data_IF_157690976598
#
_entry.id   IF_157690976598
#
_cell.length_a   1.000
_cell.length_b   1.000
_cell.length_c   1.000
_cell.angle_alpha   90.00
_cell.angle_beta   90.00
_cell.angle_gamma   90.00
#
_symmetry.space_group_name_H-M   'P 1'
#
loop_
_entity.id
_entity.type
_entity.pdbx_description
1 polymer ?
#
# COMPACT_ATOMS: atom_id res chain seq x y z
N UNK A 1 -7.21 -3.96 -17.03
CA UNK A 1 -6.03 -3.47 -18.17
C UNK A 1 -5.68 -1.99 -19.22
N UNK A 2 -6.98 -1.83 -19.93
CA UNK A 2 -7.14 -0.97 -20.88
C UNK A 2 -7.05 0.45 -19.44
N UNK A 3 -7.82 0.34 -18.24
CA UNK A 3 -7.84 1.61 -17.59
C UNK A 3 -6.42 1.68 -17.16
N UNK A 4 -5.52 0.92 -16.84
CA UNK A 4 -4.08 0.57 -16.37
C UNK A 4 -3.34 1.18 -17.46
N UNK A 5 -3.81 0.72 -18.70
CA UNK A 5 -2.33 1.02 -19.58
C UNK A 5 -2.89 2.93 -20.08
N UNK A 6 -4.07 3.30 -19.97
CA UNK A 6 -4.38 4.29 -20.40
C UNK A 6 -4.02 5.43 -19.77
N UNK A 7 -3.93 5.03 -18.03
CA UNK A 7 -3.41 5.92 -16.87
C UNK A 7 -1.76 5.67 -17.04
N UNK A 8 -1.25 4.90 -17.48
CA UNK A 8 0.25 4.43 -17.46
C UNK A 8 0.81 5.77 -18.71
N UNK A 9 0.02 5.60 -20.34
CA UNK A 9 0.41 6.95 -21.10
C UNK A 9 0.26 8.24 -20.86
N UNK A 10 -1.15 8.40 -19.65
CA UNK A 10 -1.24 9.43 -19.64
C UNK A 10 -0.44 10.56 -18.44
N UNK A 11 -0.03 9.20 -17.75
CA UNK A 11 0.85 10.04 -16.06
C UNK A 11 2.38 9.79 -16.68
N UNK A 12 2.86 9.33 -17.75
CA UNK A 12 4.41 8.95 -18.26
C UNK A 12 4.50 10.37 -17.77
N UNK A 13 4.20 11.71 -18.44
CA UNK A 13 5.22 12.47 -17.87
C UNK A 13 5.61 13.20 -16.54
N UNK A 14 4.38 12.70 -15.76
CA UNK A 14 4.92 13.06 -14.32
C UNK A 14 6.01 11.93 -13.52
N UNK A 15 5.74 10.81 -14.15
CA UNK A 15 6.60 9.44 -13.79
C UNK A 15 7.81 9.49 -14.31
N UNK A 16 8.28 9.92 -15.40
CA UNK A 16 9.32 10.22 -16.00
C UNK A 16 10.05 11.67 -15.00
N UNK A 17 9.63 12.89 -14.64
CA UNK A 17 9.88 14.03 -13.90
C UNK A 17 10.26 13.40 -12.63
N UNK A 18 9.62 12.45 -12.10
CA UNK A 18 9.60 12.20 -10.66
C UNK A 18 11.37 11.26 -10.75
N UNK A 19 11.21 10.12 -11.92
CA UNK A 19 12.27 9.35 -12.30
C UNK A 19 13.39 10.12 -12.30
N UNK A 20 13.50 11.53 -13.31
CA UNK A 20 14.63 12.08 -13.18
C UNK A 20 14.95 13.15 -11.67
N UNK A 21 13.88 13.23 -10.89
CA UNK A 21 13.92 13.93 -9.08
C UNK A 21 14.42 13.26 -8.48
N UNK A 22 14.37 12.13 -8.54
CA UNK A 22 15.29 10.83 -7.62
C UNK A 22 16.45 10.83 -8.28
N UNK A 23 16.83 10.29 -9.26
CA UNK A 23 17.80 10.22 -10.02
C UNK A 23 19.20 11.85 -9.83
N UNK A 24 18.45 12.62 -9.46
CA UNK A 24 18.89 14.10 -9.27
C UNK A 24 19.56 14.16 -8.20
N UNK A 25 18.79 13.53 -7.46
CA UNK A 25 18.94 13.77 -5.61
C UNK A 25 19.93 13.32 -5.60
N UNK A 26 20.53 11.79 -5.48
CA UNK A 26 21.23 11.20 -4.39
C UNK A 26 21.97 10.10 -5.75
N UNK A 27 21.77 10.08 -7.05
CA UNK A 27 22.15 9.11 -7.83
C UNK A 27 21.36 7.79 -7.39
N UNK A 28 21.27 7.30 -6.86
CA UNK A 28 20.86 6.19 -6.52
C UNK A 28 19.49 5.61 -7.31
N UNK A 29 19.09 4.22 -7.04
CA UNK A 29 18.35 3.40 -8.13
C UNK A 29 16.90 4.38 -7.75
N UNK A 30 16.17 4.59 -8.86
CA UNK A 30 14.92 5.08 -8.79
C UNK A 30 13.50 4.64 -8.30
N UNK A 31 13.44 2.65 -8.86
CA UNK A 31 12.46 2.40 -8.40
C UNK A 31 12.85 1.50 -7.01
N UNK A 32 12.22 1.18 -6.14
CA UNK A 32 12.12 0.55 -5.33
C UNK A 32 11.06 -0.52 -5.28
N UNK A 33 11.41 -2.16 -4.84
CA UNK A 33 10.44 -3.38 -4.89
C UNK A 33 10.61 -4.12 -3.87
N UNK A 34 9.46 -4.09 -3.13
CA UNK A 34 8.77 -4.77 -1.92
C UNK A 34 8.29 -5.94 -2.02
N UNK A 35 9.26 -7.43 -1.97
CA UNK A 35 7.59 -8.43 -1.86
C UNK A 35 6.83 -8.24 -0.93
N UNK A 36 5.07 -8.61 -1.76
CA UNK A 36 4.12 -8.42 -1.21
C UNK A 36 3.66 -9.72 -1.30
N UNK A 37 2.36 -10.04 -1.00
CA UNK A 37 1.44 -11.41 -1.38
C UNK A 37 0.21 -10.92 -1.76
N UNK A 38 0.14 -11.62 -3.04
CA UNK A 38 -1.67 -11.48 -3.66
C UNK A 38 -1.95 -12.39 -4.28
N UNK A 39 -3.18 -12.84 -4.84
CA UNK A 39 -3.92 -13.72 -4.73
C UNK A 39 -2.97 -15.38 -4.27
N UNK A 40 -3.67 -16.46 -4.05
CA UNK A 40 -3.29 -17.60 -3.74
C UNK A 40 -2.11 -17.72 -3.01
N UNK A 41 -1.51 -16.91 -1.95
CA UNK A 41 -0.50 -16.24 -1.69
C UNK A 41 0.75 -16.18 -2.23
N UNK A 42 0.58 -15.90 -3.79
CA UNK A 42 1.96 -15.98 -4.90
C UNK A 42 2.44 -14.68 -4.04
N UNK A 43 3.53 -14.91 -4.18
CA UNK A 43 4.63 -13.16 -3.87
C UNK A 43 5.14 -12.57 -5.28
N UNK A 44 4.67 -11.46 -4.85
CA UNK A 44 5.35 -10.63 -6.30
C UNK A 44 6.00 -9.12 -5.69
N UNK A 45 6.81 -8.44 -6.64
CA UNK A 45 7.34 -7.54 -6.38
C UNK A 45 6.74 -5.98 -6.80
N UNK A 46 5.86 -5.30 -5.39
CA UNK A 46 5.39 -4.09 -5.46
C UNK A 46 6.40 -2.96 -5.96
N UNK A 47 6.24 -2.92 -7.43
CA UNK A 47 6.92 -1.47 -7.82
C UNK A 47 6.81 -0.30 -6.91
N UNK A 48 7.41 0.56 -6.89
CA UNK A 48 7.39 2.23 -6.11
C UNK A 48 8.66 2.88 -7.19
N UNK A 49 8.15 4.16 -6.55
CA UNK A 49 9.27 5.27 -6.47
C UNK A 49 10.00 5.16 -5.23
N UNK A 50 11.45 4.93 -5.48
CA UNK A 50 12.04 5.40 -4.63
C UNK A 50 11.83 6.81 -3.08
N UNK A 51 11.23 6.58 -2.11
CA UNK A 51 11.13 7.73 -1.49
C UNK A 51 11.69 7.92 -0.21
N UNK A 52 12.62 6.97 -0.02
CA UNK A 52 13.48 6.47 1.22
C UNK A 52 15.01 6.47 0.82
N UNK A 53 15.60 7.29 1.51
CA UNK A 53 17.50 6.60 1.37
C UNK A 53 17.59 5.47 1.02
N UNK A 54 18.30 4.68 0.36
CA UNK A 54 19.23 4.04 -0.23
C UNK A 54 19.46 2.92 1.09
N UNK A 55 19.82 3.04 2.05
CA UNK A 55 20.12 1.95 3.13
C UNK A 55 18.73 2.12 4.52
N UNK A 56 17.41 2.48 4.19
CA UNK A 56 16.42 2.98 4.96
C UNK A 56 16.08 1.85 6.02
N UNK A 57 16.63 0.33 5.52
CA UNK A 57 16.17 -0.86 6.40
C UNK A 57 17.30 -1.96 6.19
N UNK A 58 18.72 -0.57 6.99
CA UNK A 58 20.01 -1.72 6.94
C UNK A 58 20.16 -2.78 7.79
N UNK A 59 19.34 -2.70 8.77
CA UNK A 59 19.04 -4.05 9.84
C UNK A 59 18.02 -5.16 9.26
N UNK A 60 17.19 -5.10 7.92
CA UNK A 60 16.78 -5.66 7.50
C UNK A 60 14.74 -6.23 8.16
N UNK A 61 15.01 -5.48 9.19
CA UNK A 61 13.94 -5.35 10.09
C UNK A 61 12.79 -4.20 9.33
N UNK A 62 11.44 -4.68 8.75
CA UNK A 62 10.59 -4.20 7.93
C UNK A 62 9.64 -3.68 9.06
N UNK A 63 9.86 -2.41 8.93
CA UNK A 63 9.17 -0.84 10.35
C UNK A 63 8.20 -0.46 9.28
N UNK A 64 6.97 -0.39 10.01
CA UNK A 64 6.07 0.82 9.22
C UNK A 64 6.68 2.45 9.36
N UNK A 65 6.09 2.74 8.42
CA UNK A 65 6.89 4.39 8.26
C UNK A 65 6.30 5.46 9.34
N UNK A 66 6.71 5.79 10.50
CA UNK A 66 6.50 6.70 11.09
C UNK A 66 5.46 8.22 10.34
N UNK A 67 5.20 7.97 9.27
CA UNK A 67 4.56 8.89 8.76
C UNK A 67 5.64 10.33 7.92
N UNK A 68 5.08 11.43 8.19
CA UNK A 68 5.74 12.97 7.16
C UNK A 68 7.10 12.85 7.68
N UNK A 69 7.27 12.97 9.50
CA UNK A 69 8.47 13.21 10.10
C UNK A 69 9.37 11.65 9.76
N UNK A 70 9.25 10.97 9.15
CA UNK A 70 10.52 9.60 9.29
C UNK A 70 11.56 10.24 8.57
N UNK A 71 12.91 10.04 9.59
CA UNK A 71 14.04 10.74 9.07
C UNK A 71 14.54 9.89 7.67
N UNK A 72 13.84 8.43 7.61
CA UNK A 72 14.64 8.21 6.64
C UNK A 72 13.67 8.39 4.99
N UNK A 73 12.87 9.30 5.18
CA UNK A 73 12.29 9.64 3.42
C UNK A 73 13.31 10.80 3.28
N UNK A 74 13.18 10.84 2.09
CA UNK A 74 14.48 12.20 0.84
C UNK A 74 13.20 12.98 1.06
N UNK A 75 13.86 14.61 1.11
CA UNK A 75 12.96 15.64 0.70
C UNK A 75 12.13 15.48 -0.64
N UNK A 76 12.42 14.75 -1.97
CA UNK A 76 11.50 14.18 -3.03
C UNK A 76 10.91 13.48 -2.67
N UNK A 77 11.19 12.44 -1.70
CA UNK A 77 10.46 11.83 -1.64
C UNK A 77 8.93 11.86 -0.79
N UNK A 78 9.33 12.68 0.23
CA UNK A 78 8.41 13.73 1.41
C UNK A 78 7.23 14.22 0.21
N UNK A 79 7.41 14.81 -1.00
CA UNK A 79 7.07 15.30 -1.84
C UNK A 79 5.95 14.26 -2.59
N UNK A 80 6.64 13.39 -3.27
CA UNK A 80 5.88 12.21 -3.97
C UNK A 80 5.14 11.41 -3.27
N UNK A 81 5.24 10.76 -1.98
CA UNK A 81 4.52 10.23 -0.93
C UNK A 81 3.24 11.10 -0.41
N UNK A 82 2.82 12.25 -0.01
CA UNK A 82 2.25 13.03 -0.10
C UNK A 82 0.87 13.32 -1.32
N UNK A 83 1.48 13.17 -2.38
CA UNK A 83 1.08 13.43 -3.63
C UNK A 83 0.39 11.42 -4.22
N UNK A 84 1.09 10.94 -3.51
CA UNK A 84 0.78 9.60 -3.68
C UNK A 84 1.25 8.56 -5.11
N UNK A 85 2.46 10.00 -5.95
CA UNK A 85 3.01 10.05 -6.85
C UNK A 85 3.88 8.65 -6.94
N UNK A 86 4.39 8.08 -5.57
CA UNK A 86 5.47 6.95 -5.65
C UNK A 86 4.83 6.07 -5.97
N UNK A 87 3.28 5.14 -5.54
CA UNK A 87 2.68 4.29 -6.31
C UNK A 87 2.37 4.20 -7.36
N UNK A 88 2.40 5.20 -8.50
CA UNK A 88 2.46 5.39 -10.15
C UNK A 88 2.90 4.06 -10.54
N UNK A 89 4.63 3.26 -10.15
CA UNK A 89 4.90 2.57 -10.66
C UNK A 89 4.16 1.07 -10.65
N UNK A 90 3.57 1.22 -10.03
CA UNK A 90 2.24 -0.26 -9.16
C UNK A 90 1.68 -0.69 -10.73
N UNK A 91 1.19 0.96 -11.35
CA UNK A 91 0.50 0.35 -12.63
C UNK A 91 0.82 -0.56 -14.06
N UNK A 92 2.30 -0.44 -13.92
CA UNK A 92 3.42 -1.89 -14.30
C UNK A 92 3.41 -3.38 -13.88
N UNK A 93 2.92 -3.18 -12.36
CA UNK A 93 2.22 -4.68 -11.80
C UNK A 93 0.92 -5.04 -12.63
N UNK A 94 0.04 -4.40 -12.83
CA UNK A 94 -1.14 -4.05 -12.76
C UNK A 94 -1.06 -5.14 -14.46
N UNK A 95 -0.85 -4.24 -15.26
CA UNK A 95 -0.03 -4.37 -16.59
C UNK A 95 0.40 -6.10 -16.76
N UNK A 96 1.22 -6.03 -16.05
CA UNK A 96 2.12 -7.46 -15.99
C UNK A 96 0.84 -8.46 -15.51
N UNK A 97 -0.33 -8.37 -14.62
CA UNK A 97 -1.01 -9.62 -13.86
C UNK A 97 -0.87 -9.67 -12.78
N UNK A 98 0.14 -9.21 -11.94
CA UNK A 98 0.60 -9.59 -10.43
C UNK A 98 -0.68 -8.35 -9.38
N UNK A 99 -1.22 -7.75 -10.25
CA UNK A 99 -2.06 -6.79 -9.20
C UNK A 99 -3.17 -6.41 -9.93
N UNK A 100 -4.37 -5.62 -9.69
CA UNK A 100 -5.48 -5.55 -10.19
C UNK A 100 -5.69 -3.88 -9.50
N UNK A 101 -6.68 -2.70 -10.50
CA UNK A 101 -7.20 -1.19 -10.02
C UNK A 101 -7.59 -1.69 -8.42
N UNK A 102 -8.45 -2.19 -8.69
CA UNK A 102 -9.21 -2.82 -7.13
C UNK A 102 -9.28 -3.76 -6.69
N UNK A 103 -9.19 -3.63 -5.51
CA UNK A 103 -8.63 -5.22 -4.45
C UNK A 103 -8.15 -4.96 -3.26
N UNK A 104 -7.97 -6.15 -2.09
CA UNK A 104 -6.59 -5.60 -0.86
C UNK A 104 -6.03 -5.24 -1.16
N UNK A 105 -5.74 -4.79 -0.17
CA UNK A 105 -3.98 -4.19 -0.08
C UNK A 105 -2.75 -4.75 0.16
N UNK A 106 -1.95 -5.32 -0.94
CA UNK A 106 -1.26 -6.32 -0.57
C UNK A 106 -0.52 -5.73 0.77
N UNK A 107 -0.36 -7.00 1.63
CA UNK A 107 0.54 -6.91 2.38
C UNK A 107 2.16 -7.81 2.56
N UNK A 108 2.59 -7.43 3.37
CA UNK A 108 4.23 -8.34 3.60
C UNK A 108 4.20 -9.73 3.93
N UNK A 109 4.73 -10.93 3.61
CA UNK A 109 4.68 -11.67 4.13
C UNK A 109 4.62 -12.12 5.35
N UNK A 110 6.18 -11.20 6.19
CA UNK A 110 6.41 -11.29 7.42
C UNK A 110 5.03 -10.76 8.14
N UNK A 111 4.31 -9.65 7.97
CA UNK A 111 3.30 -8.91 8.76
C UNK A 111 1.87 -9.85 8.53
N UNK A 112 1.72 -10.37 7.23
CA UNK A 112 0.70 -11.07 7.17
C UNK A 112 0.70 -12.70 8.11
N UNK A 113 1.84 -12.93 8.04
CA UNK A 113 2.01 -14.36 8.90
C UNK A 113 1.74 -13.89 10.51
N UNK A 114 1.82 -12.61 11.10
CA UNK A 114 2.08 -12.42 11.98
C UNK A 114 0.53 -12.41 12.58
N UNK A 115 -0.48 -11.47 11.57
CA UNK A 115 -1.75 -11.47 11.83
C UNK A 115 -2.44 -12.94 11.51
N UNK A 116 -1.77 -13.54 10.95
CA UNK A 116 -2.34 -15.24 10.89
C UNK A 116 -2.79 -15.85 11.84
N UNK A 117 -1.53 -15.59 12.96
CA UNK A 117 -1.46 -15.86 14.17
C UNK A 117 -2.57 -15.73 15.34
N UNK A 118 -2.99 -14.38 15.04
CA UNK A 118 -4.04 -13.67 15.94
C UNK A 118 -5.34 -13.89 15.58
N UNK A 119 -5.74 -13.71 13.61
CA UNK A 119 -6.96 -14.01 13.06
C UNK A 119 -6.44 -15.29 11.70
N UNK A 120 -6.39 -16.52 12.09
CA UNK A 120 -6.01 -17.54 11.58
C UNK A 120 -7.03 -16.74 10.06
N UNK A 121 -7.84 -16.17 10.00
CA UNK A 121 -9.16 -16.15 8.64
C UNK A 121 -8.41 -14.66 7.62
N UNK A 122 -7.41 -14.23 8.37
CA UNK A 122 -6.54 -12.94 7.60
C UNK A 122 -6.19 -13.62 6.48
N UNK A 123 -6.03 -15.16 6.05
CA UNK A 123 -5.48 -15.53 4.92
C UNK A 123 -6.79 -15.27 3.89
N UNK A 124 -7.77 -15.18 3.86
CA UNK A 124 -9.12 -15.30 3.58
C UNK A 124 -9.20 -14.02 2.14
N UNK A 125 -8.31 -12.53 2.51
CA UNK A 125 -8.56 -11.76 1.94
C UNK A 125 -7.41 -12.04 0.34
N UNK A 126 -6.66 -13.40 0.42
CA UNK A 126 -5.85 -13.57 -0.59
C UNK A 126 -6.70 -14.54 -1.71
N UNK A 127 -8.16 -14.71 -1.57
CA UNK A 127 -8.57 -15.13 -2.44
C UNK A 127 -8.98 -14.44 -3.84
N UNK A 128 -8.78 -12.49 -3.52
CA UNK A 128 -8.73 -11.84 -4.85
C UNK A 128 -7.00 -11.68 -4.87
N UNK A 129 -6.97 -10.87 -6.25
CA UNK A 129 -5.72 -9.90 -6.86
C UNK A 129 -5.86 -9.31 -5.13
N UNK A 130 -4.53 -8.42 -5.32
CA UNK A 130 -4.28 -7.32 -4.67
C UNK A 130 -4.17 -6.27 -5.11
N UNK A 131 -4.84 -5.27 -4.81
CA UNK A 131 -5.20 -3.92 -5.13
C UNK A 131 -4.42 -2.63 -5.21
N UNK A 132 -4.17 -1.87 -6.14
CA UNK A 132 -3.66 -0.57 -5.75
C UNK A 132 -4.71 0.28 -5.33
N UNK A 133 -5.58 0.38 -5.14
CA UNK A 133 -6.78 0.47 -3.86
C UNK A 133 -7.94 -0.61 -4.15
N UNK A 134 -8.27 -0.24 -2.75
CA UNK A 134 -9.85 -1.13 -2.27
C UNK A 134 -10.88 -0.65 -1.28
N UNK A 135 -11.51 -1.46 -0.65
CA UNK A 135 -12.88 -0.81 -0.06
C UNK A 135 -12.08 -0.59 1.67
N UNK A 136 -10.81 -1.06 1.54
CA UNK A 136 -10.34 -0.71 3.29
C UNK A 136 -9.50 0.58 3.16
N UNK A 137 -9.02 0.58 1.73
CA UNK A 137 -8.39 2.42 1.59
C UNK A 137 -8.96 3.31 1.46
N UNK A 138 -10.37 3.25 1.25
CA UNK A 138 -11.33 3.96 0.94
C UNK A 138 -12.23 4.27 1.91
N UNK A 139 -12.61 3.51 2.11
CA UNK A 139 -13.87 3.79 3.49
C UNK A 139 -13.05 3.25 4.98
N UNK A 140 -12.15 2.90 5.34
CA UNK A 140 -11.35 2.58 6.30
C UNK A 140 -10.75 3.87 7.22
N UNK A 141 -10.92 4.25 8.21
CA UNK A 141 -10.21 5.46 8.97
C UNK A 141 -8.03 4.99 9.29
N UNK A 142 -7.69 5.85 9.63
CA UNK A 142 -6.28 5.69 10.41
C UNK A 142 -6.51 4.97 11.06
N UNK A 143 -7.11 5.07 12.44
CA UNK A 143 -7.84 4.71 13.52
C UNK A 143 -8.07 2.54 13.39
N UNK A 144 -8.69 2.35 11.89
CA UNK A 144 -9.37 1.03 11.45
C UNK A 144 -8.42 0.12 11.92
N UNK A 145 -9.30 -1.24 12.76
CA UNK A 145 -8.34 -1.92 12.82
C UNK A 145 -7.69 -3.29 12.17
N UNK A 146 -6.87 -4.03 11.74
CA UNK A 146 -6.75 -4.99 10.96
C UNK A 146 -7.99 -5.93 10.94
N UNK A 147 -8.52 -5.76 12.20
CA UNK A 147 -9.63 -6.80 11.60
C UNK A 147 -10.52 -5.97 10.93
N UNK A 148 -10.84 -5.31 11.27
CA UNK A 148 -12.12 -4.20 10.48
C UNK A 148 -11.28 -4.29 8.95
N UNK A 149 -10.31 -3.97 9.01
CA UNK A 149 -9.43 -4.03 7.38
C UNK A 149 -10.20 -4.90 6.81
N UNK A 150 -9.68 -5.96 7.57
CA UNK A 150 -9.99 -7.57 6.26
C UNK A 150 -11.62 -7.49 6.17
N UNK A 151 -12.43 -7.64 7.40
CA UNK A 151 -14.04 -7.43 7.32
C UNK A 151 -14.43 -6.64 5.90
N UNK A 152 -14.03 -5.28 5.82
CA UNK A 152 -13.80 -4.49 4.83
C UNK A 152 -13.19 -5.46 3.17
N UNK A 153 -11.83 -5.70 3.43
CA UNK A 153 -11.33 -6.79 2.19
C UNK A 153 -12.58 -7.89 1.92
N UNK A 154 -12.87 -8.61 3.07
CA UNK A 154 -13.82 -9.95 3.04
C UNK A 154 -15.16 -9.67 2.24
N UNK A 155 -16.06 -8.14 2.54
CA UNK A 155 -16.93 -7.22 1.81
C UNK A 155 -16.99 -7.31 0.28
N UNK A 156 -15.79 -6.62 0.17
CA UNK A 156 -15.56 -6.29 -1.27
C UNK A 156 -15.47 -7.88 -2.06
N UNK A 157 -14.61 -8.89 -1.97
CA UNK A 157 -14.45 -10.05 -2.36
C UNK A 157 -15.58 -11.09 -2.42
N UNK A 158 -16.65 -10.52 -1.60
CA UNK A 158 -17.95 -10.89 -1.58
C UNK A 158 -18.91 -10.57 -2.56
N UNK A 159 -18.58 -9.40 -3.00
CA UNK A 159 -20.06 -8.49 -3.74
C UNK A 159 -19.03 -7.60 -5.07
N UNK A 160 -17.88 -8.21 -5.55
CA UNK A 160 -16.62 -7.59 -6.20
C UNK A 160 -17.32 -7.72 -7.69
N UNK A 161 -18.07 -6.34 -8.12
CA UNK A 161 -18.76 -5.92 -9.55
C UNK A 161 -18.18 -5.02 -10.25
N UNK A 162 -17.94 -4.46 -11.12
CA UNK A 162 -17.73 -3.35 -11.81
C UNK A 162 -18.05 -1.70 -12.01
N UNK A 163 -19.50 -2.12 -11.22
CA UNK A 163 -19.90 -0.61 -10.99
C UNK A 163 -19.33 -0.34 -9.40
N UNK A 164 -19.20 -1.25 -8.25
CA UNK A 164 -18.37 -0.84 -7.11
C UNK A 164 -16.80 -0.65 -7.61
N UNK A 165 -16.43 -0.95 -8.12
CA UNK A 165 -15.22 -1.04 -8.81
C UNK A 165 -14.60 0.52 -9.58
N UNK A 166 -15.64 0.86 -10.13
CA UNK A 166 -15.60 2.09 -10.70
C UNK A 166 -15.77 3.09 -9.64
N UNK A 167 -17.16 3.43 -8.61
CA UNK A 167 -17.09 3.91 -7.29
C UNK A 167 -15.68 4.01 -6.26
N UNK A 168 -15.10 3.08 -6.00
CA UNK A 168 -13.87 2.37 -5.42
C UNK A 168 -12.89 3.92 -6.15
N UNK A 169 -12.71 3.51 -7.43
CA UNK A 169 -11.71 4.23 -8.50
C UNK A 169 -12.55 5.56 -7.99
N UNK A 170 -13.29 6.56 -8.42
CA UNK A 170 -13.58 7.88 -7.67
C UNK A 170 -13.29 8.41 -6.50
N UNK A 171 -13.72 6.90 -5.45
CA UNK A 171 -13.63 7.56 -3.71
C UNK A 171 -12.13 7.79 -3.84
N UNK A 172 -11.01 6.94 -4.48
CA UNK A 172 -9.51 6.65 -4.21
C UNK A 172 -9.10 8.59 -4.93
N UNK A 173 -9.43 9.00 -5.89
CA UNK A 173 -9.12 10.20 -6.58
C UNK A 173 -9.54 11.52 -5.62
N UNK A 174 -10.42 11.10 -5.04
CA UNK A 174 -11.28 11.85 -4.16
C UNK A 174 -10.53 12.40 -2.85
N UNK A 175 -9.74 11.18 -2.59
CA UNK A 175 -9.33 10.84 -1.11
C UNK A 175 -7.58 11.18 -1.12
N UNK A 176 -7.37 11.31 -2.95
CA UNK A 176 -5.86 12.06 -3.02
C UNK A 176 -5.58 13.48 -2.81
N UNK A 177 -6.60 14.29 -2.98
CA UNK A 177 -6.49 15.36 -2.78
C UNK A 177 -7.52 16.06 -1.18
N UNK A 178 -7.61 15.10 0.03
CA UNK A 178 -7.74 15.12 1.50
C UNK A 178 -6.30 14.99 2.31
N UNK A 179 -6.11 15.80 3.05
CA UNK A 179 -4.67 15.52 3.40
C UNK A 179 -4.60 14.99 4.66
N UNK A 180 -5.91 14.49 5.35
CA UNK A 180 -6.01 13.75 6.26
C UNK A 180 -5.59 11.79 6.03
N UNK A 181 -5.72 11.70 4.92
CA UNK A 181 -5.00 10.29 4.45
C UNK A 181 -3.37 9.83 4.71
N UNK A 182 -2.95 10.60 4.97
CA UNK A 182 -1.41 10.06 5.03
C UNK A 182 -0.67 10.18 6.49
N UNK A 183 -1.38 10.25 7.49
CA UNK A 183 -1.09 9.98 8.95
C UNK A 183 -0.38 8.80 8.97
N UNK A 184 0.73 8.71 9.91
CA UNK A 184 1.80 7.25 10.10
C UNK A 184 1.29 6.73 11.43
N UNK A 185 1.96 5.50 11.36
CA UNK A 185 1.71 4.57 13.23
C UNK A 185 2.84 5.39 13.65
N UNK A 186 2.77 4.81 15.01
CA UNK A 186 3.43 6.05 16.08
C UNK A 186 5.02 4.98 16.02
N UNK A 187 6.08 5.45 16.54
CA UNK A 187 7.59 4.95 16.08
C UNK A 187 7.92 3.63 16.87
N UNK A 188 8.34 2.73 16.30
CA UNK A 188 8.57 1.51 16.87
C UNK A 188 7.65 0.21 16.60
N UNK A 189 6.46 0.54 16.35
CA UNK A 189 5.74 -0.56 15.92
C UNK A 189 5.68 -1.26 14.55
N UNK A 190 5.87 -2.49 14.56
CA UNK A 190 5.76 -3.34 12.95
C UNK A 190 4.51 -3.59 13.06
N UNK A 191 3.68 -4.00 13.58
CA UNK A 191 2.13 -3.99 13.51
C UNK A 191 1.27 -2.82 13.60
N UNK A 192 0.06 -2.87 13.21
CA UNK A 192 -0.80 -2.02 13.26
C UNK A 192 -1.95 -2.37 14.47
N UNK A 193 -1.33 -3.08 15.41
CA UNK A 193 -1.92 -3.99 16.42
C UNK A 193 -1.44 -3.00 17.68
N UNK A 194 -2.42 -2.20 18.24
CA UNK A 194 -2.01 -1.65 19.77
C UNK A 194 -1.56 -2.80 20.84
N UNK A 195 -0.04 -2.30 21.37
CA UNK A 195 -0.17 -3.42 22.26
C UNK A 195 -1.08 -3.48 23.40
N UNK A 196 -2.04 -2.80 23.57
CA UNK A 196 -3.07 -2.95 24.71
C UNK A 196 -4.21 -3.95 24.59
N UNK A 197 -4.45 -4.77 23.27
CA UNK A 197 -5.36 -5.45 23.08
C UNK A 197 -5.09 -7.06 23.44
N UNK A 198 -3.77 -7.63 24.30
CA UNK A 198 -3.11 -8.58 24.64
C UNK A 198 -3.85 -8.53 26.59
N UNK A 199 -4.38 -7.58 26.83
CA UNK A 199 -4.35 -7.75 28.26
C UNK A 199 -6.24 -7.64 28.24
N UNK A 200 -7.08 -7.80 27.76
CA UNK A 200 -8.44 -8.04 28.00
C UNK A 200 -9.14 -9.47 27.40
N UNK A 201 -8.09 -10.13 27.60
CA UNK A 201 -8.84 -11.35 27.68
C UNK A 201 -8.77 -12.24 29.19
N UNK A 202 -8.22 -11.89 30.04
CA UNK A 202 -8.08 -12.07 31.67
C UNK A 202 -8.67 -11.65 32.39
N UNK A 203 -9.96 -11.68 32.41
CA UNK A 203 -11.27 -11.00 33.54
C UNK A 203 -12.49 -11.99 33.33
#
# INVERSE_FOLDING_TARGET
>A
LVIAGAATIILSPIMIITAVAIKAYDKGPVFYSQIRLTQDGKEFGVLKFRSMKVNAEKDGVARLSSGEKDPRITPVGRIIRKCRIDELPQLLNILKGDMTIVGPRPERPSIAAEYEKIMPEFHLRLQAKAGLTGYAQVYGKYNTTPYDKLLMDLMYISHANLLDDLFIIFATVKILFMPESTEGVAEGQTTAMDNNMCCDKEK
#
